data_IF_056769007937
#
_entry.id   IF_056769007937
#
_cell.length_a   1.000
_cell.length_b   1.000
_cell.length_c   1.000
_cell.angle_alpha   90.00
_cell.angle_beta   90.00
_cell.angle_gamma   90.00
#
_symmetry.space_group_name_H-M   'P 1'
#
loop_
_entity.id
_entity.type
_entity.pdbx_description
1 polymer ?
#
# COMPACT_ATOMS: atom_id res chain seq x y z
N UNK A 1 8.32 -3.31 3.36
CA UNK A 1 8.45 -3.84 1.81
C UNK A 1 9.62 -3.45 1.39
N UNK A 2 10.06 -2.39 1.32
CA UNK A 2 12.14 -1.71 0.87
C UNK A 2 12.85 -2.57 1.53
N UNK A 3 12.71 -2.53 2.84
CA UNK A 3 14.07 -3.15 4.19
C UNK A 3 13.52 -4.85 3.41
N UNK A 4 12.83 -5.62 3.28
CA UNK A 4 12.84 -6.90 3.68
C UNK A 4 12.16 -7.12 1.91
N UNK A 5 12.54 -6.57 0.62
CA UNK A 5 12.30 -7.07 -0.38
C UNK A 5 12.95 -8.14 -0.90
N UNK A 6 14.88 -8.47 -0.31
CA UNK A 6 14.82 -9.90 -0.84
C UNK A 6 13.89 -11.10 -0.25
N UNK A 7 13.39 -11.06 1.09
CA UNK A 7 12.88 -12.16 1.69
C UNK A 7 11.37 -12.13 0.54
N UNK A 8 10.73 -11.49 -0.27
CA UNK A 8 9.85 -11.70 -1.01
C UNK A 8 10.29 -12.16 -1.87
N UNK A 9 11.71 -12.02 -2.83
CA UNK A 9 12.24 -12.58 -4.04
C UNK A 9 12.34 -13.88 -3.29
N UNK A 10 13.35 -14.39 -2.08
CA UNK A 10 13.70 -15.66 -2.26
C UNK A 10 11.79 -16.77 -1.66
N UNK A 11 10.99 -15.99 -1.90
CA UNK A 11 9.69 -16.49 -1.98
C UNK A 11 9.10 -16.50 -3.20
N UNK A 12 9.48 -16.37 -4.47
CA UNK A 12 9.19 -15.91 -6.12
C UNK A 12 7.94 -15.42 -6.07
N UNK A 13 7.67 -14.31 -4.78
CA UNK A 13 7.24 -13.26 -5.35
C UNK A 13 7.84 -11.74 -5.36
N UNK A 14 6.63 -11.31 -6.71
CA UNK A 14 7.01 -9.63 -6.85
C UNK A 14 6.57 -8.96 -6.14
N UNK A 15 6.44 -7.95 -5.89
CA UNK A 15 6.18 -6.27 -4.85
C UNK A 15 5.94 -5.30 -6.23
N UNK A 16 4.41 -4.78 -6.32
CA UNK A 16 4.59 -3.07 -6.69
C UNK A 16 3.59 -2.79 -5.51
N UNK A 17 4.19 -1.15 -5.62
CA UNK A 17 3.09 -0.73 -4.55
C UNK A 17 2.34 -0.01 -5.95
N UNK A 18 1.15 0.66 -5.55
CA UNK A 18 0.21 1.36 -6.55
C UNK A 18 -0.25 2.80 -5.53
N UNK A 19 -0.34 4.00 -5.87
CA UNK A 19 -1.08 5.49 -5.73
C UNK A 19 -1.92 5.88 -6.43
N UNK A 20 -2.70 6.64 -6.01
CA UNK A 20 -3.95 7.28 -6.70
C UNK A 20 -3.45 8.17 -8.02
N UNK A 21 -3.00 9.28 -7.43
CA UNK A 21 -2.65 10.59 -8.97
C UNK A 21 -1.19 11.35 -7.68
N UNK A 22 0.03 11.07 -8.04
CA UNK A 22 1.20 11.68 -7.34
C UNK A 22 2.32 11.67 -8.27
N UNK A 23 2.36 11.52 -9.10
CA UNK A 23 3.51 11.54 -10.01
C UNK A 23 4.98 11.68 -10.11
N UNK A 24 5.21 13.33 -9.28
CA UNK A 24 6.00 13.79 -8.92
C UNK A 24 6.38 13.16 -7.07
N UNK A 25 5.52 12.38 -6.88
CA UNK A 25 5.92 11.97 -5.04
C UNK A 25 6.64 10.37 -5.88
N UNK A 26 5.51 9.34 -6.62
CA UNK A 26 5.77 8.30 -7.00
C UNK A 26 7.48 8.84 -7.60
N UNK A 27 8.31 9.31 -8.70
CA UNK A 27 9.00 9.53 -9.08
C UNK A 27 10.25 9.97 -8.20
N UNK A 28 9.82 10.80 -6.96
CA UNK A 28 11.23 10.88 -5.73
C UNK A 28 10.93 9.87 -4.51
N UNK A 29 10.27 9.01 -4.89
CA UNK A 29 9.95 7.72 -4.20
C UNK A 29 11.14 6.59 -5.09
N UNK A 30 10.89 6.37 -6.08
CA UNK A 30 11.76 5.56 -7.30
C UNK A 30 12.90 6.24 -7.03
N UNK A 31 13.27 7.47 -7.16
CA UNK A 31 14.75 7.94 -7.62
C UNK A 31 15.83 7.69 -6.09
N UNK A 32 14.79 7.48 -4.53
CA UNK A 32 15.11 7.29 -3.62
C UNK A 32 15.51 5.67 -4.04
N UNK A 33 15.56 4.83 -4.71
CA UNK A 33 16.02 3.84 -4.55
C UNK A 33 15.07 2.21 -4.22
N UNK A 34 13.95 3.01 -4.35
CA UNK A 34 12.83 1.29 -4.08
C UNK A 34 12.91 0.43 -5.06
N UNK A 35 13.20 -0.89 -4.60
CA UNK A 35 13.92 -2.16 -5.31
C UNK A 35 12.43 -2.41 -6.53
N UNK A 36 11.03 -2.10 -6.52
CA UNK A 36 10.18 -2.81 -6.74
C UNK A 36 9.29 -1.55 -7.67
N UNK A 37 8.17 -1.94 -8.95
CA UNK A 37 7.64 -0.92 -9.47
C UNK A 37 6.91 0.01 -8.34
N UNK A 38 6.92 1.17 -8.63
CA UNK A 38 5.70 2.30 -8.46
C UNK A 38 4.49 2.68 -9.62
N UNK A 39 2.98 2.10 -9.28
CA UNK A 39 2.64 2.12 -10.35
C UNK A 39 1.36 3.35 -9.68
N UNK A 40 0.67 4.01 -11.35
CA UNK A 40 -0.25 4.61 -10.41
C UNK A 40 -2.09 3.96 -11.07
N UNK A 41 -2.63 4.47 -10.26
CA UNK A 41 -4.49 4.00 -10.51
C UNK A 41 -5.19 5.31 -10.36
N UNK A 42 -4.85 6.60 -11.38
CA UNK A 42 -5.33 7.84 -10.96
C UNK A 42 -7.18 7.58 -11.40
N UNK A 43 -7.74 6.67 -11.93
CA UNK A 43 -9.22 6.37 -12.24
C UNK A 43 -9.84 5.77 -11.47
N UNK A 44 -9.20 4.69 -10.21
CA UNK A 44 -9.23 3.79 -9.38
C UNK A 44 -9.54 2.79 -9.84
N UNK A 45 -9.27 2.50 -10.80
CA UNK A 45 -10.25 1.43 -11.61
C UNK A 45 -9.26 -0.09 -11.35
N UNK A 46 -7.92 0.10 -10.19
CA UNK A 46 -7.43 -1.28 -10.24
C UNK A 46 -8.19 -1.39 -8.99
N UNK A 47 -8.14 -0.20 -7.82
CA UNK A 47 -8.91 -0.17 -7.00
C UNK A 47 -10.01 -0.83 -6.68
N UNK A 48 -10.79 -0.44 -7.65
CA UNK A 48 -12.81 -1.10 -7.65
C UNK A 48 -12.10 -2.09 -8.12
N UNK A 49 -11.11 -3.27 -9.22
CA UNK A 49 -11.43 -4.23 -9.69
C UNK A 49 -11.07 -5.15 -8.63
N UNK A 50 -10.40 -4.64 -7.36
CA UNK A 50 -9.89 -5.51 -6.56
C UNK A 50 -10.76 -5.06 -4.94
N UNK A 51 -12.05 -4.22 -5.07
CA UNK A 51 -13.17 -4.09 -4.47
C UNK A 51 -12.42 -3.49 -2.67
N UNK A 52 -11.65 -2.51 -3.42
CA UNK A 52 -10.97 -1.98 -2.34
C UNK A 52 -11.75 -0.49 -2.19
N UNK A 53 -12.74 -0.31 -2.67
CA UNK A 53 -13.41 1.44 -3.01
C UNK A 53 -14.01 1.66 -1.64
N UNK A 54 -13.83 1.07 -0.25
CA UNK A 54 -14.02 1.44 0.77
C UNK A 54 -13.25 2.72 0.63
N UNK A 55 -13.66 4.11 1.89
CA UNK A 55 -13.14 5.17 2.04
C UNK A 55 -13.12 4.97 3.65
N UNK A 56 -12.23 5.94 4.36
CA UNK A 56 -12.24 6.18 5.60
C UNK A 56 -13.25 6.93 6.03
N UNK A 57 -13.58 6.83 6.67
CA UNK A 57 -14.80 7.93 7.07
C UNK A 57 -14.10 9.02 8.09
N UNK A 58 -15.42 10.15 7.86
CA UNK A 58 -14.66 11.22 8.94
C UNK A 58 -14.15 10.68 10.38
N UNK A 59 -14.61 10.01 11.01
CA UNK A 59 -14.26 9.56 12.32
C UNK A 59 -13.04 9.02 12.27
N UNK A 60 -12.69 8.20 11.23
CA UNK A 60 -11.71 7.35 10.85
C UNK A 60 -10.49 8.30 11.00
N UNK A 61 -10.62 9.42 10.04
CA UNK A 61 -9.74 10.57 9.45
C UNK A 61 -9.09 11.20 10.69
N UNK A 62 -10.08 11.43 11.55
CA UNK A 62 -9.85 12.69 12.37
C UNK A 62 -9.37 11.93 13.89
N UNK A 63 -8.87 10.29 13.92
CA UNK A 63 -9.13 9.50 15.01
C UNK A 63 -7.78 9.89 15.32
N UNK A 64 -7.23 9.60 16.54
CA UNK A 64 -6.40 9.75 17.50
C UNK A 64 -5.21 8.96 16.28
N UNK A 65 -5.16 8.01 16.09
CA UNK A 65 -4.67 6.92 15.54
C UNK A 65 -3.81 7.81 14.19
N UNK A 66 -5.30 7.61 13.34
CA UNK A 66 -4.53 8.85 11.81
C UNK A 66 -3.77 10.02 12.09
N UNK A 67 -4.36 10.77 13.06
CA UNK A 67 -3.37 12.04 13.81
C UNK A 67 -1.85 11.51 13.87
N UNK A 68 -1.87 10.78 14.65
CA UNK A 68 -0.52 10.17 15.15
C UNK A 68 0.81 9.89 13.86
N UNK A 69 -0.48 8.79 13.29
CA UNK A 69 0.38 8.69 12.16
C UNK A 69 1.29 9.76 10.87
N UNK A 70 -0.04 10.09 11.19
CA UNK A 70 0.23 11.63 10.39
C UNK A 70 1.00 12.31 10.81
N UNK A 71 1.25 13.11 12.04
CA UNK A 71 2.39 13.08 12.82
C UNK A 71 3.71 12.39 12.61
N UNK A 72 3.36 11.42 12.88
CA UNK A 72 5.17 10.83 12.65
C UNK A 72 5.25 10.71 11.60
N UNK A 73 4.56 11.09 10.47
CA UNK A 73 4.59 10.87 8.67
C UNK A 73 5.31 12.15 8.52
N UNK A 74 4.69 13.51 9.13
CA UNK A 74 4.81 14.83 9.09
C UNK A 74 6.58 14.81 9.60
N UNK A 75 7.31 14.31 10.41
CA UNK A 75 8.42 14.36 11.29
C UNK A 75 8.98 13.56 10.40
N UNK A 76 9.14 12.71 9.61
CA UNK A 76 9.75 11.43 9.10
C UNK A 76 9.95 11.74 7.10
N UNK A 77 8.96 13.11 6.65
CA UNK A 77 8.52 12.72 5.34
C UNK A 77 8.77 14.11 4.70
N UNK A 78 9.28 14.62 4.29
CA UNK A 78 8.67 16.42 3.52
C UNK A 78 7.74 15.93 2.50
N UNK A 79 6.41 15.58 2.53
CA UNK A 79 5.36 15.22 1.78
C UNK A 79 4.90 16.66 0.91
N UNK A 80 5.28 16.97 -0.42
CA UNK A 80 4.99 18.08 -1.12
C UNK A 80 3.49 17.75 -1.23
N UNK A 81 3.21 19.39 -2.17
CA UNK A 81 1.73 19.28 -2.56
C UNK A 81 1.02 17.73 -3.01
N UNK A 82 0.30 17.05 -2.72
CA UNK A 82 -0.45 16.17 -3.93
C UNK A 82 -1.67 16.73 -4.38
N UNK A 83 -2.04 16.18 -5.88
CA UNK A 83 -2.42 17.06 -6.44
C UNK A 83 -3.95 16.77 -6.76
N UNK A 84 -4.46 15.55 -6.02
CA UNK A 84 -5.83 15.08 -5.31
C UNK A 84 -5.69 14.77 -4.11
N UNK A 85 -6.67 14.67 -3.56
CA UNK A 85 -6.64 14.40 -1.92
C UNK A 85 -7.19 13.32 -2.07
N UNK A 86 -6.89 11.84 -2.17
CA UNK A 86 -6.65 10.49 -1.86
C UNK A 86 -6.47 9.52 -0.65
N UNK A 87 -6.42 11.41 0.10
CA UNK A 87 -5.89 10.98 1.61
C UNK A 87 -7.47 10.28 2.43
N UNK A 88 -8.43 10.03 2.01
CA UNK A 88 -9.89 9.57 2.04
C UNK A 88 -9.66 7.68 1.70
N UNK A 89 -8.92 7.17 0.88
CA UNK A 89 -8.56 5.86 0.52
C UNK A 89 -7.44 4.80 1.56
N UNK A 90 -8.68 4.14 1.59
CA UNK A 90 -7.99 3.25 2.83
C UNK A 90 -7.03 2.69 2.06
N UNK A 91 -5.58 2.80 3.39
CA UNK A 91 -4.30 1.61 3.17
C UNK A 91 -4.43 0.69 2.92
N UNK A 92 -3.79 -0.46 1.89
CA UNK A 92 -4.00 -1.55 1.23
C UNK A 92 -3.62 -2.90 1.39
N UNK A 93 -2.91 -3.61 1.07
CA UNK A 93 -2.02 -4.50 1.03
C UNK A 93 -3.13 -6.14 0.53
N UNK A 94 -2.50 -6.69 -0.84
CA UNK A 94 -3.53 -7.31 -1.48
C UNK A 94 -2.26 -8.44 -1.64
N UNK A 95 -2.18 -9.43 -1.67
CA UNK A 95 -1.74 -11.11 -2.49
C UNK A 95 -2.73 -11.40 -3.05
N UNK A 96 -2.21 -11.52 -4.63
CA UNK A 96 -2.57 -11.93 -6.09
C UNK A 96 -1.74 -13.27 -6.05
N UNK A 97 -2.55 -14.66 -6.55
CA UNK A 97 -2.03 -15.61 -7.35
C UNK A 97 -1.44 -15.78 -8.47
N UNK A 98 -1.21 -16.33 -8.86
CA UNK A 98 -0.67 -17.07 -10.62
C UNK A 98 -2.28 -16.50 -11.45
N UNK A 99 -2.92 -16.52 -11.33
CA UNK A 99 -4.60 -16.22 -11.44
C UNK A 99 -4.63 -14.94 -11.74
N UNK A 100 -4.40 -14.13 -10.40
CA UNK A 100 -4.62 -12.71 -10.35
C UNK A 100 -5.98 -12.67 -9.94
N UNK A 101 -6.16 -13.89 -8.61
CA UNK A 101 -6.97 -13.72 -7.92
C UNK A 101 -6.69 -13.37 -6.27
N UNK A 102 -7.61 -12.71 -5.72
CA UNK A 102 -6.77 -12.57 -4.10
C UNK A 102 -7.08 -13.47 -3.18
N UNK A 103 -5.56 -13.68 -2.40
CA UNK A 103 -5.62 -14.80 -2.11
C UNK A 103 -5.76 -14.35 -0.32
N UNK A 104 -5.56 -12.78 -0.19
CA UNK A 104 -5.58 -12.81 1.19
C UNK A 104 -5.13 -11.12 0.82
N UNK A 105 -6.08 -10.34 1.99
CA UNK A 105 -6.21 -8.84 1.73
C UNK A 105 -5.96 -8.17 3.09
N UNK A 106 -5.42 -7.27 3.06
CA UNK A 106 -5.62 -6.39 4.45
C UNK A 106 -5.66 -4.68 4.05
N UNK A 107 -7.37 -4.35 4.52
CA UNK A 107 -7.70 -3.14 4.49
C UNK A 107 -7.52 -2.02 5.62
N UNK A 108 -6.58 -1.33 6.02
CA UNK A 108 -6.33 -0.62 7.05
C UNK A 108 -7.72 0.21 7.39
N UNK A 109 -7.58 0.89 8.69
CA UNK A 109 -8.92 1.51 8.99
C UNK A 109 -8.30 2.86 9.77
N UNK A 110 -7.10 3.28 9.61
CA UNK A 110 -6.37 4.66 9.83
C UNK A 110 -5.52 4.59 8.57
N UNK A 111 -5.29 6.44 8.89
CA UNK A 111 -3.96 6.26 7.77
C UNK A 111 -2.91 5.90 7.89
N UNK A 112 -1.66 5.25 7.18
CA UNK A 112 -0.90 4.64 7.51
C UNK A 112 -1.17 2.73 7.73
N UNK A 113 -1.70 2.97 8.21
CA UNK A 113 -2.66 1.30 8.97
C UNK A 113 -2.19 0.26 7.97
N UNK A 114 -0.85 -0.09 7.77
CA UNK A 114 -0.38 -1.29 7.39
C UNK A 114 0.08 -2.72 7.84
N UNK A 115 -0.76 -3.26 7.79
CA UNK A 115 0.15 -5.08 8.69
C UNK A 115 2.01 -4.82 8.63
N UNK A 116 2.20 -5.21 9.80
CA UNK A 116 3.92 -5.93 9.60
C UNK A 116 3.74 -6.61 8.89
N UNK A 117 5.32 -6.62 8.24
CA UNK A 117 5.88 -6.94 7.30
C UNK A 117 5.74 -8.89 7.33
N UNK A 118 6.35 -9.10 8.52
CA UNK A 118 5.79 -10.35 8.80
C UNK A 118 4.63 -10.98 8.23
N UNK A 119 3.74 -10.51 9.11
CA UNK A 119 2.41 -11.06 8.87
C UNK A 119 1.92 -11.22 7.14
N UNK A 120 2.53 -9.89 6.58
CA UNK A 120 2.41 -10.38 4.98
C UNK A 120 3.56 -11.40 4.52
N UNK A 121 4.24 -11.64 4.79
CA UNK A 121 5.23 -12.85 5.13
C UNK A 121 4.21 -14.08 5.02
N UNK A 122 4.12 -14.14 6.39
CA UNK A 122 3.53 -15.41 6.88
C UNK A 122 2.04 -15.88 5.76
N UNK A 123 1.30 -15.04 5.16
CA UNK A 123 0.02 -14.55 4.40
C UNK A 123 0.25 -14.68 2.79
N UNK A 124 1.98 -15.19 2.52
CA UNK A 124 2.30 -15.71 1.51
C UNK A 124 2.06 -17.29 1.34
N UNK A 125 1.27 -17.60 0.08
CA UNK A 125 0.86 -18.91 0.23
C UNK A 125 2.33 -20.27 0.11
N UNK A 126 2.50 -20.94 0.92
CA UNK A 126 3.25 -21.93 0.24
C UNK A 126 3.52 -22.14 -1.27
N UNK A 127 4.61 -21.84 -1.97
CA UNK A 127 4.37 -22.52 -3.36
C UNK A 127 4.00 -23.94 -3.30
N UNK A 128 2.95 -24.24 -3.83
CA UNK A 128 2.52 -25.43 -3.92
C UNK A 128 1.72 -26.36 -2.96
N UNK A 129 0.66 -26.50 -2.79
CA UNK A 129 -0.32 -27.78 -3.05
C UNK A 129 -1.72 -27.46 -3.76
N UNK A 130 -1.80 -28.26 -4.92
CA UNK A 130 -2.56 -28.56 -5.67
C UNK A 130 -4.01 -27.13 -5.89
#
# INVERSE_FOLDING_TARGET
MRKHHGEFAERDVAVMAVGGAADFQAQRLMDGGVPFPLLLDPGGTLRSALGLDQKLSKGELMGWRSIRNLFVGMFRQKQGKVSRPHTGDRPAVVILDRERRVVWSHVGRAVGDYPPVAEILAAIPAAGVE
#
